data_IF_862888772785
#
_entry.id   IF_862888772785
#
_cell.length_a   1.000
_cell.length_b   1.000
_cell.length_c   1.000
_cell.angle_alpha   90.00
_cell.angle_beta   90.00
_cell.angle_gamma   90.00
#
_symmetry.space_group_name_H-M   'P 1'
#
loop_
_entity.id
_entity.type
_entity.pdbx_description
1 polymer ?
#
# COMPACT_ATOMS: atom_id res chain seq x y z
N UNK A 1 31.49 -8.36 10.32
CA UNK A 1 29.73 -8.91 10.32
C UNK A 1 29.04 -7.26 9.66
N UNK A 2 28.37 -7.78 8.69
CA UNK A 2 27.50 -6.63 7.72
C UNK A 2 26.20 -7.12 8.45
N UNK A 3 25.72 -5.63 9.31
CA UNK A 3 24.77 -5.96 10.00
C UNK A 3 23.73 -5.49 8.96
N UNK A 4 22.64 -6.81 8.53
CA UNK A 4 21.54 -6.97 7.82
C UNK A 4 20.60 -6.12 8.71
N UNK A 5 20.59 -4.91 8.26
CA UNK A 5 18.84 -4.40 8.94
C UNK A 5 17.87 -4.70 8.51
N UNK A 6 17.09 -5.34 9.07
CA UNK A 6 15.77 -5.68 9.40
C UNK A 6 14.78 -5.26 8.35
N UNK A 7 14.57 -5.98 7.58
CA UNK A 7 13.51 -5.24 6.33
C UNK A 7 12.32 -5.65 6.54
N UNK A 8 11.44 -4.95 7.24
CA UNK A 8 10.34 -4.99 7.73
C UNK A 8 9.50 -5.53 6.74
N UNK A 9 8.42 -6.74 7.18
CA UNK A 9 7.49 -7.29 5.73
C UNK A 9 6.32 -6.70 6.15
N UNK A 10 5.68 -6.16 4.91
CA UNK A 10 4.37 -5.82 5.64
C UNK A 10 3.56 -6.94 5.31
N UNK A 11 2.89 -7.99 6.91
CA UNK A 11 1.93 -8.96 6.52
C UNK A 11 0.80 -8.33 6.08
N UNK A 12 0.01 -8.82 4.46
CA UNK A 12 -1.45 -8.09 4.36
C UNK A 12 -1.89 -9.16 4.97
N UNK A 13 -3.16 -8.80 5.30
CA UNK A 13 -4.34 -10.25 5.61
C UNK A 13 -4.61 -11.00 3.91
N UNK A 14 -4.57 -11.99 3.94
CA UNK A 14 -4.83 -12.90 2.89
C UNK A 14 -6.65 -12.41 1.81
N UNK A 15 -7.11 -11.97 2.34
CA UNK A 15 -8.52 -11.35 1.77
C UNK A 15 -7.81 -10.39 0.41
N UNK A 16 -7.31 -9.55 1.79
CA UNK A 16 -6.93 -8.02 1.14
C UNK A 16 -5.77 -8.42 0.02
N UNK A 17 -4.80 -9.01 0.14
CA UNK A 17 -4.01 -9.42 -0.57
C UNK A 17 -4.09 -10.22 -2.15
N UNK A 18 -5.55 -11.20 -1.87
CA UNK A 18 -6.40 -11.12 -2.58
C UNK A 18 -6.67 -10.07 -3.68
N UNK A 19 -8.13 -9.25 -3.13
CA UNK A 19 -8.30 -8.38 -3.76
C UNK A 19 -7.48 -7.24 -4.45
N UNK A 20 -6.39 -6.98 -3.88
CA UNK A 20 -4.94 -6.51 -4.39
C UNK A 20 -4.16 -6.90 -5.47
N UNK A 21 -4.11 -8.17 -5.93
CA UNK A 21 -3.79 -8.72 -6.30
C UNK A 21 -4.72 -9.17 -7.97
N UNK A 22 -6.27 -9.24 -7.51
CA UNK A 22 -7.13 -8.99 -8.73
C UNK A 22 -7.11 -7.99 -9.75
N UNK A 23 -7.33 -6.58 -8.89
CA UNK A 23 -7.12 -5.09 -9.25
C UNK A 23 -5.80 -4.99 -9.85
N UNK A 24 -4.41 -5.30 -9.35
CA UNK A 24 -3.33 -5.92 -9.86
C UNK A 24 -3.44 -6.02 -11.64
N UNK A 25 -4.00 -7.14 -11.56
CA UNK A 25 -4.29 -8.14 -12.46
C UNK A 25 -4.93 -7.07 -13.58
N UNK A 26 -6.06 -6.96 -13.58
CA UNK A 26 -7.02 -5.64 -14.42
C UNK A 26 -6.53 -4.91 -14.57
N UNK A 27 -5.32 -4.18 -13.81
CA UNK A 27 -4.94 -2.63 -13.95
C UNK A 27 -3.53 -2.87 -15.10
N UNK A 28 -3.29 -4.04 -15.18
CA UNK A 28 -1.69 -4.88 -15.87
C UNK A 28 -0.79 -4.29 -14.90
N UNK A 29 -0.70 -4.57 -13.85
CA UNK A 29 0.30 -3.65 -12.96
C UNK A 29 1.14 -4.82 -12.20
N UNK A 30 1.90 -4.78 -11.52
CA UNK A 30 2.60 -4.98 -10.39
C UNK A 30 1.84 -5.32 -8.91
N UNK A 31 1.65 -6.44 -8.26
CA UNK A 31 1.41 -6.20 -6.94
C UNK A 31 2.03 -5.05 -5.95
N UNK A 32 3.17 -5.15 -5.67
CA UNK A 32 3.94 -4.26 -5.12
C UNK A 32 3.63 -2.73 -5.57
N UNK A 33 3.32 -2.76 -6.75
CA UNK A 33 2.94 -1.01 -7.29
C UNK A 33 1.85 -0.78 -7.06
N UNK A 34 0.82 -1.82 -6.98
CA UNK A 34 -0.57 -1.92 -6.67
C UNK A 34 -0.42 -1.04 -5.41
N UNK A 35 -0.18 -1.98 -4.43
CA UNK A 35 -0.08 -1.91 -2.87
C UNK A 35 0.44 -0.68 -2.84
N UNK A 36 1.24 -0.20 -3.20
CA UNK A 36 1.90 1.39 -3.03
C UNK A 36 0.78 2.52 -3.50
N UNK A 37 0.37 2.53 -4.76
CA UNK A 37 -0.74 3.33 -5.46
C UNK A 37 -1.43 3.03 -4.28
N UNK A 38 -2.59 1.86 -3.71
CA UNK A 38 -3.27 2.44 -3.08
C UNK A 38 -3.18 3.17 -1.62
N UNK A 39 -2.05 2.69 -1.10
CA UNK A 39 -1.47 3.30 0.19
C UNK A 39 -1.19 5.00 -0.40
N UNK A 40 -0.54 5.52 -1.09
CA UNK A 40 -0.82 6.84 -1.64
C UNK A 40 -1.97 7.69 -1.70
N UNK A 41 -2.87 6.41 -2.48
CA UNK A 41 -4.46 7.44 -3.03
C UNK A 41 -5.00 7.39 -1.28
N UNK A 42 -4.67 6.50 -0.18
CA UNK A 42 -5.49 6.42 1.10
C UNK A 42 -4.76 7.86 2.25
N UNK A 43 -3.84 8.39 2.07
CA UNK A 43 -2.71 8.98 2.42
C UNK A 43 -3.04 10.31 1.88
N UNK A 44 -3.54 10.65 0.53
CA UNK A 44 -3.58 11.88 -0.21
C UNK A 44 -5.04 12.55 -0.14
N UNK A 45 -5.96 11.59 0.34
CA UNK A 45 -7.51 11.45 0.98
C UNK A 45 -7.75 11.89 2.10
N UNK A 46 -6.81 11.26 3.23
CA UNK A 46 -6.62 12.08 4.46
C UNK A 46 -5.91 13.04 4.77
N UNK A 47 -4.90 13.37 3.85
CA UNK A 47 -4.50 14.99 3.62
C UNK A 47 -5.07 16.26 3.35
N UNK A 48 -6.45 15.75 2.68
CA UNK A 48 -7.97 16.74 2.53
C UNK A 48 -8.52 16.76 4.01
N UNK A 49 -8.91 16.19 4.73
CA UNK A 49 -9.00 15.93 5.97
C UNK A 49 -8.36 16.60 6.65
N UNK A 50 -6.92 16.40 7.18
CA UNK A 50 -5.93 17.20 8.49
C UNK A 50 -6.48 18.99 8.17
N UNK A 51 -7.11 19.65 6.86
CA UNK A 51 -6.89 20.58 6.64
C UNK A 51 -7.96 21.82 7.65
N UNK A 52 -8.66 20.90 7.95
CA UNK A 52 -10.32 21.96 8.92
C UNK A 52 -9.64 21.52 10.72
N UNK A 53 -9.28 21.75 10.77
CA UNK A 53 -9.46 22.81 12.29
C UNK A 53 -8.32 23.80 12.77
N UNK A 54 -9.23 24.99 12.82
CA UNK A 54 -8.27 26.43 12.86
C UNK A 54 -8.79 26.28 14.50
#
# INVERSE_FOLDING_TARGET
>A
MVEIKEKKLLTLDSSLADKIREKAVKENRSFSNMVVTILINSFKDDKATYKTRK
#
